data_IF_739314643888
#
_entry.id   IF_739314643888
#
_cell.length_a   1.000
_cell.length_b   1.000
_cell.length_c   1.000
_cell.angle_alpha   90.00
_cell.angle_beta   90.00
_cell.angle_gamma   90.00
#
_symmetry.space_group_name_H-M   'P 1'
#
loop_
_entity.id
_entity.type
_entity.pdbx_description
1 polymer ?
#
# COMPACT_ATOMS: atom_id res chain seq x y z
N UNK A 1 42.61 -12.17 11.62
CA UNK A 1 41.39 -12.27 12.47
C UNK A 1 40.27 -11.31 12.26
N UNK A 2 40.82 -9.84 11.56
CA UNK A 2 39.85 -8.68 11.79
C UNK A 2 39.40 -8.84 10.20
N UNK A 3 39.88 -9.19 9.08
CA UNK A 3 38.99 -9.23 7.95
C UNK A 3 38.23 -10.38 8.01
N UNK A 4 37.47 -11.45 8.68
CA UNK A 4 36.97 -12.33 8.88
C UNK A 4 35.18 -12.03 9.65
N UNK A 5 35.87 -11.11 10.24
CA UNK A 5 34.92 -10.35 11.59
C UNK A 5 34.02 -9.26 10.55
N UNK A 6 34.40 -8.66 9.93
CA UNK A 6 34.14 -7.51 9.00
C UNK A 6 33.12 -8.30 7.59
N UNK A 7 33.84 -9.18 7.14
CA UNK A 7 32.82 -10.16 6.18
C UNK A 7 31.35 -10.75 6.67
N UNK A 8 31.66 -11.05 7.88
CA UNK A 8 30.83 -11.93 8.55
C UNK A 8 29.68 -10.89 8.84
N UNK A 9 29.91 -9.49 9.57
CA UNK A 9 28.74 -8.48 9.48
C UNK A 9 28.26 -8.39 7.98
N UNK A 10 28.63 -8.06 7.01
CA UNK A 10 28.27 -7.65 6.01
C UNK A 10 27.31 -9.12 5.54
N UNK A 11 27.59 -9.92 5.23
CA UNK A 11 27.07 -11.48 4.86
C UNK A 11 25.70 -11.44 5.69
N UNK A 12 25.33 -11.05 6.98
CA UNK A 12 24.67 -11.22 8.06
C UNK A 12 23.98 -9.44 8.09
N UNK A 13 24.05 -9.02 6.90
CA UNK A 13 23.25 -7.51 6.40
C UNK A 13 22.68 -7.86 4.90
N UNK A 14 22.97 -9.03 4.72
CA UNK A 14 22.31 -9.21 3.40
C UNK A 14 21.27 -10.93 3.47
N UNK A 15 21.61 -11.11 4.50
CA UNK A 15 20.09 -12.19 4.98
C UNK A 15 19.50 -11.48 5.90
N UNK A 16 18.80 -10.59 6.07
CA UNK A 16 18.00 -9.53 6.96
C UNK A 16 17.15 -10.60 7.72
N UNK A 17 16.54 -10.38 9.01
CA UNK A 17 15.94 -10.72 9.82
C UNK A 17 14.48 -10.95 9.05
N UNK A 18 14.14 -10.06 8.50
CA UNK A 18 12.57 -9.93 7.79
C UNK A 18 12.76 -11.45 7.44
N UNK A 19 13.22 -12.56 7.29
CA UNK A 19 13.09 -14.12 6.76
C UNK A 19 12.32 -14.58 7.63
N UNK A 20 12.30 -14.09 8.73
CA UNK A 20 11.71 -14.93 10.26
C UNK A 20 10.83 -13.74 10.44
N UNK A 21 10.41 -12.99 10.52
CA UNK A 21 9.59 -11.68 10.54
C UNK A 21 7.80 -12.88 10.50
N UNK A 22 7.53 -12.53 11.55
CA UNK A 22 5.95 -13.20 11.35
C UNK A 22 4.94 -12.13 10.39
N UNK A 23 4.22 -12.27 9.91
CA UNK A 23 3.27 -11.33 8.84
C UNK A 23 2.31 -11.54 9.58
N UNK A 24 1.17 -10.27 9.77
CA UNK A 24 -0.04 -10.38 10.71
C UNK A 24 -0.94 -11.31 9.88
N UNK A 25 -1.49 -11.80 10.06
CA UNK A 25 -2.99 -12.43 10.08
C UNK A 25 -3.84 -12.23 9.43
N UNK A 26 -3.39 -11.57 8.43
CA UNK A 26 -4.70 -10.61 7.46
C UNK A 26 -6.03 -11.54 6.85
N UNK A 27 -7.00 -11.86 7.05
CA UNK A 27 -8.16 -12.35 6.31
C UNK A 27 -8.20 -12.20 4.99
N UNK A 28 -7.47 -11.13 4.32
CA UNK A 28 -6.89 -10.56 3.35
C UNK A 28 -6.31 -11.57 2.33
N UNK A 29 -5.47 -12.32 3.17
CA UNK A 29 -4.94 -13.77 2.46
C UNK A 29 -5.57 -15.06 2.52
N UNK A 30 -7.19 -15.09 2.74
CA UNK A 30 -7.72 -16.39 2.35
C UNK A 30 -8.80 -16.07 1.52
N UNK A 31 -8.90 -14.95 0.72
CA UNK A 31 -9.78 -14.40 -0.33
C UNK A 31 -8.78 -15.22 -1.19
N UNK A 32 -9.55 -16.15 -2.34
CA UNK A 32 -8.89 -16.63 -3.06
C UNK A 32 -9.34 -15.90 -4.56
N UNK A 33 -8.18 -16.23 -5.36
CA UNK A 33 -8.61 -15.77 -7.18
C UNK A 33 -10.12 -16.32 -7.63
N UNK A 34 -9.99 -17.56 -7.35
CA UNK A 34 -11.52 -17.98 -7.51
C UNK A 34 -12.60 -17.93 -6.82
N UNK A 35 -12.54 -17.25 -6.00
CA UNK A 35 -13.43 -16.92 -4.96
C UNK A 35 -14.08 -15.44 -5.63
N UNK A 36 -12.74 -14.38 -5.35
CA UNK A 36 -13.14 -12.97 -6.19
C UNK A 36 -13.85 -12.79 -7.33
N UNK A 37 -13.62 -13.87 -8.45
CA UNK A 37 -14.05 -14.19 -9.47
C UNK A 37 -15.40 -14.96 -9.42
N UNK A 38 -15.74 -15.68 -8.50
CA UNK A 38 -16.77 -15.92 -8.56
C UNK A 38 -18.32 -14.72 -8.31
N UNK A 39 -18.07 -14.15 -7.41
CA UNK A 39 -18.80 -12.88 -7.29
C UNK A 39 -18.66 -11.42 -8.53
N UNK A 40 -19.02 -11.51 -9.64
CA UNK A 40 -18.83 -10.43 -10.10
C UNK A 40 -18.68 -8.94 -9.80
N UNK A 41 -18.41 -7.91 -10.19
CA UNK A 41 -19.02 -6.64 -10.35
C UNK A 41 -19.98 -6.22 -10.39
N UNK A 42 -21.03 -5.47 -9.82
CA UNK A 42 -21.89 -4.82 -10.40
C UNK A 42 -21.94 -3.99 -11.85
N UNK A 43 -22.72 -4.18 -13.20
CA UNK A 43 -22.30 -3.69 -14.06
C UNK A 43 -21.80 -2.55 -14.23
N UNK A 44 -22.41 -1.69 -13.38
CA UNK A 44 -22.44 -0.28 -13.50
C UNK A 44 -21.31 0.33 -11.96
N UNK A 45 -20.62 -0.74 -11.82
CA UNK A 45 -19.26 -0.10 -10.87
C UNK A 45 -18.21 -0.42 -11.30
N UNK A 46 -17.33 0.72 -11.12
CA UNK A 46 -15.94 0.53 -11.54
C UNK A 46 -15.05 1.19 -10.28
N UNK A 47 -13.56 0.19 -10.33
CA UNK A 47 -13.16 0.75 -9.20
C UNK A 47 -11.66 1.01 -9.93
N UNK A 48 -10.81 1.86 -8.87
CA UNK A 48 -9.63 2.62 -8.88
C UNK A 48 -8.56 2.56 -7.57
N UNK A 49 -7.21 2.53 -8.12
CA UNK A 49 -6.49 2.85 -6.73
C UNK A 49 -5.47 4.01 -7.32
N UNK A 50 -5.33 4.91 -6.45
CA UNK A 50 -4.35 5.63 -5.76
C UNK A 50 -3.57 5.50 -5.04
N UNK A 51 -2.09 5.22 -5.30
CA UNK A 51 -0.77 5.31 -4.40
C UNK A 51 0.12 6.44 -4.53
N UNK A 52 0.47 6.72 -2.78
CA UNK A 52 1.06 7.66 -2.34
C UNK A 52 2.33 7.18 -1.67
N UNK A 53 2.74 8.74 -2.24
CA UNK A 53 4.10 8.70 -1.05
C UNK A 53 4.66 9.88 -1.03
N UNK A 54 5.03 9.96 0.37
CA UNK A 54 5.73 10.95 0.98
C UNK A 54 7.45 11.08 1.56
N UNK A 55 7.92 12.31 1.28
CA UNK A 55 8.93 12.24 2.35
C UNK A 55 9.37 13.72 2.10
N UNK A 56 10.29 14.07 2.92
CA UNK A 56 11.41 15.23 3.45
C UNK A 56 12.26 15.33 2.23
N UNK A 57 13.05 16.64 2.68
CA UNK A 57 14.23 16.82 2.13
C UNK A 57 15.03 17.63 3.06
N UNK A 58 16.50 16.96 3.11
CA UNK A 58 16.59 15.89 3.09
C UNK A 58 15.89 14.70 3.56
N UNK A 59 16.19 13.39 3.13
CA UNK A 59 15.59 12.24 3.12
C UNK A 59 15.58 11.67 4.48
N UNK A 60 14.42 11.81 5.71
CA UNK A 60 14.85 11.46 7.12
C UNK A 60 13.93 10.08 7.59
N UNK A 61 14.02 8.91 7.82
CA UNK A 61 12.97 7.98 8.04
C UNK A 61 11.56 8.14 8.82
N UNK A 62 11.51 9.22 9.42
CA UNK A 62 10.64 9.59 10.62
C UNK A 62 10.12 10.93 9.83
N UNK A 63 9.94 11.24 8.74
CA UNK A 63 9.40 12.18 7.87
C UNK A 63 9.32 11.57 6.41
N UNK A 64 8.68 10.40 6.74
CA UNK A 64 8.17 9.49 5.34
C UNK A 64 6.84 8.70 5.92
N UNK A 65 6.18 8.84 4.31
CA UNK A 65 5.02 8.19 4.80
C UNK A 65 4.36 7.42 3.47
N UNK A 66 3.67 6.40 2.88
CA UNK A 66 3.11 5.34 2.22
C UNK A 66 2.01 5.14 2.42
N UNK A 67 0.50 5.28 1.82
CA UNK A 67 -0.33 5.39 1.71
C UNK A 67 -1.24 5.19 0.09
N UNK A 68 -2.60 4.39 0.40
CA UNK A 68 -3.32 3.87 -0.74
C UNK A 68 -4.58 4.11 -0.67
N UNK A 69 -4.94 4.69 -1.64
CA UNK A 69 -6.97 4.93 -1.63
C UNK A 69 -6.90 4.34 -2.72
N UNK A 70 -8.50 3.00 -2.83
CA UNK A 70 -8.95 3.08 -3.66
C UNK A 70 -10.61 3.63 -3.84
N UNK A 71 -11.03 3.88 -4.68
CA UNK A 71 -12.25 4.56 -5.27
C UNK A 71 -13.38 4.06 -5.96
N UNK A 72 -14.32 4.01 -5.77
CA UNK A 72 -15.24 2.68 -6.20
C UNK A 72 -16.73 4.13 -7.00
N UNK A 73 -16.73 4.22 -8.38
CA UNK A 73 -17.63 4.78 -8.99
C UNK A 73 -18.64 4.16 -9.38
N UNK A 74 -19.96 4.68 -9.36
CA UNK A 74 -21.35 4.49 -9.38
C UNK A 74 -21.64 4.48 -10.39
N UNK A 75 -21.98 4.59 -11.70
CA UNK A 75 -22.80 4.83 -12.66
C UNK A 75 -24.10 5.20 -11.98
N UNK A 76 -24.74 6.14 -12.25
CA UNK A 76 -26.39 5.83 -12.02
C UNK A 76 -27.22 6.38 -13.02
N UNK A 77 -26.65 6.25 -14.26
CA UNK A 77 -27.34 6.51 -15.74
C UNK A 77 -27.27 7.79 -16.57
N UNK A 78 -27.83 7.89 -17.48
CA UNK A 78 -27.67 9.22 -17.93
C UNK A 78 -27.82 10.72 -17.71
N UNK A 79 -26.75 11.81 -17.39
CA UNK A 79 -27.11 12.74 -17.14
C UNK A 79 -27.00 12.73 -15.33
N UNK A 80 -26.86 11.99 -14.78
CA UNK A 80 -26.14 11.91 -13.05
C UNK A 80 -25.01 11.68 -13.42
N UNK A 81 -24.80 12.85 -12.40
CA UNK A 81 -23.02 12.88 -11.53
C UNK A 81 -23.13 11.38 -10.96
N UNK A 82 -21.60 10.32 -10.91
CA UNK A 82 -21.67 9.34 -10.75
C UNK A 82 -21.60 9.42 -8.98
N UNK A 83 -21.74 8.33 -8.53
CA UNK A 83 -21.55 8.38 -7.12
C UNK A 83 -20.14 7.88 -6.98
N UNK A 84 -19.36 8.47 -5.80
CA UNK A 84 -18.00 8.27 -5.88
C UNK A 84 -17.88 7.90 -4.10
N UNK A 85 -17.58 7.05 -4.11
CA UNK A 85 -16.90 6.29 -2.81
C UNK A 85 -15.62 5.94 -2.48
N UNK A 86 -14.74 6.45 -1.83
CA UNK A 86 -13.48 6.67 -1.60
C UNK A 86 -13.03 5.69 0.15
N UNK A 87 -11.92 5.31 0.28
CA UNK A 87 -11.10 4.23 1.14
C UNK A 87 -10.01 4.40 1.50
N UNK A 88 -9.20 4.55 2.51
CA UNK A 88 -7.81 4.78 2.67
C UNK A 88 -7.25 4.06 3.43
N UNK A 89 -6.31 3.63 3.46
CA UNK A 89 -5.08 2.95 4.18
C UNK A 89 -4.17 3.46 4.18
N UNK A 90 -4.01 4.58 5.32
CA UNK A 90 -2.78 5.38 5.72
C UNK A 90 -2.61 5.00 7.32
N UNK A 91 -1.78 3.75 7.46
CA UNK A 91 -1.35 3.45 8.88
C UNK A 91 -0.08 4.28 9.30
N UNK A 92 -0.84 4.81 10.44
CA UNK A 92 0.12 5.19 11.40
C UNK A 92 0.32 5.12 12.86
N UNK A 93 0.93 5.34 13.54
CA UNK A 93 1.19 5.54 15.18
C UNK A 93 -0.08 6.64 15.00
N UNK A 94 -0.82 6.55 16.64
CA UNK A 94 -2.24 6.97 16.93
C UNK A 94 -1.59 8.33 17.51
N UNK A 95 0.02 8.95 18.33
CA UNK A 95 0.44 9.73 18.42
C UNK A 95 0.82 10.70 17.14
N UNK A 96 0.67 10.26 15.62
CA UNK A 96 1.33 10.65 14.56
C UNK A 96 2.95 11.51 14.75
N UNK A 97 3.80 10.78 15.47
CA UNK A 97 5.30 11.00 15.98
C UNK A 97 5.58 9.26 15.48
N UNK A 98 6.15 9.31 14.02
CA UNK A 98 7.15 8.44 13.72
C UNK A 98 7.71 8.18 14.62
N UNK A 99 8.36 6.79 14.83
CA UNK A 99 9.35 6.73 16.07
C UNK A 99 10.31 5.61 15.40
N UNK A 100 11.38 5.55 14.54
CA UNK A 100 11.62 4.61 13.47
C UNK A 100 12.92 3.86 14.48
N UNK A 101 13.41 4.01 15.32
CA UNK A 101 14.25 3.09 16.67
C UNK A 101 13.11 2.73 17.50
N UNK A 102 11.63 3.45 17.42
CA UNK A 102 10.88 2.12 18.30
C UNK A 102 10.81 0.86 17.73
N UNK A 103 10.99 -0.18 18.50
CA UNK A 103 10.93 -1.68 18.38
C UNK A 103 9.78 -2.03 19.29
N UNK A 104 9.12 -1.72 19.46
CA UNK A 104 7.44 -2.02 20.23
C UNK A 104 6.39 -1.55 19.48
N UNK A 105 5.49 -2.47 19.54
CA UNK A 105 4.26 -2.12 18.65
C UNK A 105 3.46 -0.42 19.76
N UNK A 106 3.42 -0.03 18.66
CA UNK A 106 1.98 1.56 20.09
C UNK A 106 0.74 1.09 19.25
N UNK A 107 0.05 1.75 19.76
CA UNK A 107 -1.49 1.74 18.94
C UNK A 107 -1.27 2.85 17.12
N UNK A 108 -1.81 2.10 16.80
CA UNK A 108 -1.84 2.65 15.21
C UNK A 108 -3.26 3.60 14.94
N UNK A 109 -2.97 4.33 13.95
CA UNK A 109 -4.52 5.26 13.23
C UNK A 109 -4.50 4.92 11.93
N UNK A 110 -5.69 4.63 11.14
CA UNK A 110 -5.85 4.55 9.90
C UNK A 110 -6.93 6.46 9.62
N UNK A 111 -5.73 6.90 8.68
CA UNK A 111 -5.89 8.37 8.40
C UNK A 111 -6.58 8.38 6.91
N UNK A 112 -7.64 8.81 6.94
CA UNK A 112 -8.50 9.26 5.39
C UNK A 112 -7.24 10.16 4.60
N UNK A 113 -7.80 9.82 3.40
CA UNK A 113 -7.20 10.89 2.37
C UNK A 113 -6.58 12.32 2.53
N UNK A 114 -7.33 13.27 3.13
CA UNK A 114 -6.91 14.02 3.08
C UNK A 114 -6.34 14.40 4.43
N UNK A 115 -6.32 14.03 5.23
CA UNK A 115 -5.67 13.98 6.64
C UNK A 115 -4.39 13.34 6.59
N UNK A 116 -3.85 12.61 5.72
CA UNK A 116 -2.89 12.22 5.72
C UNK A 116 -2.10 12.88 4.64
N UNK A 117 -2.60 13.61 3.56
CA UNK A 117 -2.23 14.75 2.64
C UNK A 117 -1.49 15.97 3.96
N UNK A 118 -2.44 16.21 4.39
CA UNK A 118 -2.20 17.49 4.88
C UNK A 118 -1.34 17.50 6.65
N UNK A 119 -1.44 16.06 6.80
CA UNK A 119 -0.26 15.78 7.88
C UNK A 119 0.91 15.50 7.30
N UNK A 120 1.13 15.21 6.11
CA UNK A 120 2.55 14.77 5.67
C UNK A 120 2.99 16.30 5.18
N UNK A 121 2.21 17.36 4.62
CA UNK A 121 2.50 18.74 3.92
C UNK A 121 2.68 19.49 5.22
N UNK A 122 2.13 19.22 6.70
CA UNK A 122 2.63 19.55 7.51
C UNK A 122 4.13 19.59 8.23
N UNK A 123 4.97 18.75 7.58
CA UNK A 123 6.20 18.11 8.16
C UNK A 123 6.87 19.03 6.81
N UNK A 124 6.88 19.42 5.89
CA UNK A 124 7.28 19.76 4.64
C UNK A 124 7.54 19.15 3.96
N UNK A 125 6.87 18.02 4.15
CA UNK A 125 7.33 16.62 3.00
C UNK A 125 6.59 16.61 1.47
N UNK A 126 7.37 16.60 0.66
CA UNK A 126 6.43 16.06 -0.87
C UNK A 126 5.65 15.17 -0.92
N UNK A 127 4.47 15.12 -1.67
CA UNK A 127 3.47 14.30 -1.94
C UNK A 127 3.62 13.83 -3.18
N UNK A 128 4.07 12.83 -3.58
CA UNK A 128 3.90 12.10 -4.81
C UNK A 128 2.71 10.93 -5.37
N UNK A 129 1.93 11.00 -6.25
CA UNK A 129 1.30 10.03 -6.74
C UNK A 129 1.19 9.10 -7.81
N UNK A 130 0.70 8.37 -7.88
CA UNK A 130 0.19 6.91 -8.97
C UNK A 130 -0.88 6.78 -8.83
N UNK A 131 -1.62 6.45 -10.17
CA UNK A 131 -2.90 6.52 -10.41
C UNK A 131 -3.63 7.39 -11.21
N UNK A 132 -4.52 7.43 -10.81
CA UNK A 132 -5.79 6.20 -10.71
C UNK A 132 -6.03 5.67 -11.26
N UNK A 133 -5.43 3.99 -11.36
CA UNK A 133 -5.24 2.33 -12.11
C UNK A 133 -6.79 2.14 -11.87
N UNK A 134 -7.13 1.70 -13.26
CA UNK A 134 -8.50 0.98 -12.86
C UNK A 134 -8.24 -0.38 -12.40
N UNK A 135 -8.87 -0.69 -11.75
CA UNK A 135 -8.52 -2.97 -10.78
C UNK A 135 -10.01 -3.27 -11.17
N UNK A 136 -9.46 -4.48 -10.91
CA UNK A 136 -10.74 -5.28 -11.28
C UNK A 136 -11.19 -5.28 -9.54
N UNK A 137 -12.36 -6.13 -9.37
CA UNK A 137 -13.36 -6.20 -8.40
C UNK A 137 -12.46 -6.60 -6.80
N UNK A 138 -11.75 -7.85 -7.46
CA UNK A 138 -11.29 -8.69 -6.32
C UNK A 138 -10.08 -7.76 -5.76
N UNK A 139 -9.21 -7.13 -6.51
CA UNK A 139 -8.65 -6.31 -5.99
C UNK A 139 -8.85 -5.40 -4.79
N UNK A 140 -10.22 -4.73 -5.31
CA UNK A 140 -10.66 -3.68 -4.64
C UNK A 140 -11.19 -4.74 -3.55
N UNK A 141 -11.88 -5.62 -3.16
CA UNK A 141 -12.67 -6.68 -2.03
C UNK A 141 -11.33 -6.59 -1.15
N UNK A 142 -10.44 -7.08 -1.66
CA UNK A 142 -8.87 -7.51 -1.16
C UNK A 142 -8.49 -6.31 -0.12
N UNK A 143 -8.42 -5.27 -0.77
CA UNK A 143 -8.58 -3.97 -0.25
C UNK A 143 -9.03 -3.10 0.20
N UNK A 144 -10.55 -3.63 0.37
CA UNK A 144 -11.68 -3.44 1.71
C UNK A 144 -11.53 -4.63 3.04
N UNK A 145 -11.36 -5.41 2.60
CA UNK A 145 -10.72 -6.42 3.97
C UNK A 145 -9.68 -6.36 4.66
N UNK A 146 -8.34 -6.46 3.69
CA UNK A 146 -7.30 -5.47 4.71
C UNK A 146 -7.33 -4.21 5.64
N UNK A 147 -8.32 -3.30 5.12
CA UNK A 147 -8.84 -2.21 5.68
C UNK A 147 -9.86 -2.09 6.63
N UNK A 148 -10.66 -3.13 6.57
CA UNK A 148 -11.34 -3.81 7.69
C UNK A 148 -10.53 -3.97 8.79
N UNK A 149 -9.50 -4.92 8.37
CA UNK A 149 -8.71 -5.59 9.69
C UNK A 149 -8.02 -4.91 10.08
N UNK A 150 -7.39 -4.10 9.32
CA UNK A 150 -6.57 -2.78 10.18
C UNK A 150 -7.44 -2.12 10.65
N UNK A 151 -8.53 -1.27 10.52
CA UNK A 151 -9.51 -0.33 11.47
C UNK A 151 -10.26 -0.86 12.18
N UNK A 152 -9.94 -2.55 12.49
CA UNK A 152 -10.53 -3.23 14.18
C UNK A 152 -9.47 -3.25 15.03
N UNK A 153 -8.52 -2.58 14.88
CA UNK A 153 -7.16 -2.63 16.16
C UNK A 153 -6.50 -4.11 15.81
N UNK A 154 -6.96 -5.17 15.21
CA UNK A 154 -6.17 -6.02 15.28
C UNK A 154 -4.38 -6.29 15.39
N UNK A 155 -4.24 -5.12 14.64
CA UNK A 155 -2.22 -4.92 14.59
C UNK A 155 -2.49 -3.31 15.10
N UNK A 156 -1.08 -3.15 15.72
CA UNK A 156 -0.61 -1.69 15.99
C UNK A 156 -0.19 -1.23 14.81
N UNK A 157 0.90 -0.55 14.99
CA UNK A 157 2.07 0.28 14.23
C UNK A 157 3.23 -0.01 14.83
N UNK A 158 4.03 -0.19 13.85
CA UNK A 158 5.69 -0.13 14.55
C UNK A 158 6.54 0.03 12.83
N UNK A 159 7.17 1.52 12.83
CA UNK A 159 7.73 1.53 11.97
C UNK A 159 8.61 0.57 11.17
N UNK A 160 9.64 -0.04 11.78
CA UNK A 160 10.47 -1.01 11.39
C UNK A 160 9.08 -2.26 11.89
N UNK A 161 8.75 -2.84 10.80
CA UNK A 161 7.94 -4.18 11.27
C UNK A 161 8.44 -5.45 11.22
N UNK A 162 9.60 -5.69 10.61
CA UNK A 162 10.59 -6.56 10.02
C UNK A 162 11.84 -6.55 11.28
N UNK A 163 12.05 -6.36 12.03
CA UNK A 163 12.21 -6.26 13.49
C UNK A 163 11.50 -6.36 14.59
N UNK A 164 12.25 -6.02 15.86
CA UNK A 164 11.32 -5.93 17.09
C UNK A 164 10.27 -6.55 17.54
N UNK A 165 9.03 -6.02 18.01
CA UNK A 165 8.42 -6.72 18.77
C UNK A 165 7.36 -7.42 17.57
N UNK A 166 7.09 -6.46 16.36
CA UNK A 166 6.44 -6.70 15.41
C UNK A 166 6.72 -8.43 14.82
N UNK A 167 8.32 -7.98 14.74
CA UNK A 167 8.20 -9.32 13.63
C UNK A 167 8.37 -10.34 14.52
N UNK A 168 8.43 -10.34 15.61
CA UNK A 168 8.14 -11.86 16.47
C UNK A 168 6.83 -12.24 16.78
N UNK A 169 6.07 -11.06 16.82
CA UNK A 169 4.52 -11.36 17.15
C UNK A 169 3.48 -11.39 16.12
N UNK A 170 3.82 -10.39 14.99
CA UNK A 170 3.17 -10.69 14.12
C UNK A 170 1.64 -9.71 14.47
N UNK A 171 1.80 -8.85 15.61
CA UNK A 171 1.04 -7.87 16.09
C UNK A 171 0.77 -6.82 15.39
N UNK A 172 2.06 -6.50 14.77
CA UNK A 172 2.41 -4.56 14.04
C UNK A 172 2.64 -4.94 12.55
N UNK A 173 2.34 -3.49 11.83
CA UNK A 173 2.63 -2.93 10.86
C UNK A 173 3.11 -1.77 10.40
N UNK A 174 3.89 -1.54 9.34
CA UNK A 174 4.38 -0.03 8.75
C UNK A 174 3.15 0.11 7.61
N UNK A 175 3.64 1.57 7.45
CA UNK A 175 2.25 2.27 6.48
C UNK A 175 2.44 0.89 5.43
N UNK A 176 3.73 0.38 4.48
CA UNK A 176 4.24 0.39 3.51
C UNK A 176 3.34 -1.50 3.06
N UNK A 177 3.69 -2.27 4.62
CA UNK A 177 3.03 -3.52 4.99
C UNK A 177 1.51 -3.36 5.13
N UNK A 178 0.83 -2.27 5.57
CA UNK A 178 -0.70 -1.93 6.07
C UNK A 178 -1.19 -2.48 4.40
N UNK A 179 -0.31 -1.56 3.64
CA UNK A 179 -1.45 -2.03 2.24
C UNK A 179 -0.97 -3.06 1.52
N UNK A 180 0.64 -3.55 1.27
CA UNK A 180 0.77 -4.78 0.51
C UNK A 180 0.16 -5.77 1.31
N UNK A 181 0.30 -6.25 2.35
CA UNK A 181 -0.06 -7.01 3.18
C UNK A 181 -1.46 -8.08 2.63
N UNK A 182 -2.23 -7.05 1.95
CA UNK A 182 -3.37 -7.88 1.37
C UNK A 182 -3.56 -8.88 0.36
N UNK A 183 -1.83 -8.74 -0.64
CA UNK A 183 -1.54 -9.78 -1.37
C UNK A 183 -0.93 -10.97 -1.21
N UNK A 184 -1.51 -12.06 -1.34
CA UNK A 184 -0.82 -13.32 -0.49
C UNK A 184 0.49 -13.29 -0.82
N UNK A 185 0.84 -12.92 -2.25
CA UNK A 185 2.11 -13.28 -3.01
C UNK A 185 2.82 -11.92 -2.28
N UNK A 186 2.83 -11.26 -1.77
CA UNK A 186 3.64 -10.17 -1.72
C UNK A 186 4.34 -10.69 -0.29
N UNK A 187 5.67 -11.19 -0.30
CA UNK A 187 6.20 -11.22 0.54
C UNK A 187 6.91 -10.26 1.44
N UNK A 188 7.03 -10.10 2.39
CA UNK A 188 7.68 -9.06 3.47
C UNK A 188 9.14 -8.93 3.32
N UNK A 189 10.02 -10.48 2.59
CA UNK A 189 11.56 -10.57 2.40
C UNK A 189 11.70 -10.10 1.38
N UNK A 190 11.26 -9.56 0.74
CA UNK A 190 11.65 -8.60 -0.84
C UNK A 190 11.85 -7.12 -0.46
N UNK A 191 11.92 -6.75 0.71
CA UNK A 191 11.67 -5.82 0.95
C UNK A 191 12.96 -4.86 1.73
N UNK A 192 14.05 -4.19 0.84
CA UNK A 192 15.15 -4.01 1.82
C UNK A 192 14.62 -2.84 2.82
N UNK A 193 14.94 -2.94 4.15
CA UNK A 193 15.21 -1.90 5.02
C UNK A 193 15.10 -0.08 4.61
N UNK A 194 16.09 -0.23 3.03
CA UNK A 194 16.46 1.52 2.78
C UNK A 194 15.59 2.16 1.76
N UNK A 195 14.18 0.62 1.53
CA UNK A 195 12.92 1.40 0.35
C UNK A 195 11.67 1.84 1.69
N UNK A 196 11.85 3.05 1.79
CA UNK A 196 11.02 4.17 2.39
C UNK A 196 10.19 5.48 1.96
N UNK A 197 9.02 6.01 2.13
CA UNK A 197 8.54 7.34 1.36
C UNK A 197 8.49 6.60 -0.30
N UNK A 198 8.62 7.76 -0.75
CA UNK A 198 8.45 7.81 -2.65
C UNK A 198 8.98 6.48 -2.89
N UNK A 199 10.07 6.23 -2.40
CA UNK A 199 10.77 4.38 -3.43
C UNK A 199 10.38 3.83 -2.80
N UNK A 200 9.67 3.72 -1.45
CA UNK A 200 8.60 2.86 -1.19
C UNK A 200 6.96 2.49 -1.89
N UNK A 201 6.34 3.53 -1.94
CA UNK A 201 5.67 3.68 -2.57
C UNK A 201 5.53 3.57 -4.49
N UNK A 202 6.23 3.48 -5.02
CA UNK A 202 6.91 3.43 -5.91
C UNK A 202 7.21 1.80 -6.23
N UNK A 203 7.55 0.74 -5.04
CA UNK A 203 7.70 -0.46 -5.26
C UNK A 203 6.43 -1.43 -5.07
N UNK A 204 5.35 -0.87 -4.05
CA UNK A 204 3.94 -0.82 -4.09
C UNK A 204 3.32 -1.02 -5.53
N UNK A 205 3.29 0.23 -6.07
CA UNK A 205 3.10 0.53 -7.25
C UNK A 205 3.12 -0.50 -8.69
N UNK A 206 5.15 -0.91 -8.27
CA UNK A 206 5.32 -1.99 -9.78
C UNK A 206 4.95 -3.13 -8.84
N UNK A 207 4.27 -3.81 -8.15
CA UNK A 207 3.83 -4.88 -7.51
C UNK A 207 2.08 -5.03 -8.00
N UNK A 208 1.79 -3.82 -7.79
CA UNK A 208 0.19 -3.37 -8.34
C UNK A 208 -0.11 -4.14 -9.80
N UNK A 209 1.19 -3.17 -10.81
CA UNK A 209 0.92 -3.24 -11.95
C UNK A 209 1.51 -4.39 -12.89
N UNK A 210 2.67 -5.18 -12.38
CA UNK A 210 3.42 -6.14 -12.88
C UNK A 210 2.33 -7.69 -12.65
N UNK A 211 1.08 -7.93 -11.25
CA UNK A 211 0.82 -9.01 -10.83
C UNK A 211 -0.22 -9.08 -11.59
N UNK A 212 -0.83 -8.00 -12.56
CA UNK A 212 -2.26 -8.35 -13.12
C UNK A 212 -3.79 -7.47 -12.36
N UNK A 213 -3.33 -6.58 -11.09
CA UNK A 213 -4.20 -6.18 -10.60
C UNK A 213 -4.89 -5.10 -11.55
N UNK A 214 -4.49 -4.63 -12.33
CA UNK A 214 -5.17 -3.20 -13.22
C UNK A 214 -5.42 -4.00 -14.14
N UNK A 215 -6.70 -3.30 -15.09
CA UNK A 215 -7.09 -3.72 -16.06
C UNK A 215 -6.62 -3.33 -17.07
N UNK A 216 -6.25 -2.08 -17.25
CA UNK A 216 -5.27 -1.26 -17.98
C UNK A 216 -4.38 -0.54 -17.75
N UNK A 217 -3.26 -1.01 -17.79
CA UNK A 217 -1.66 -0.44 -17.05
C UNK A 217 -1.37 0.89 -17.61
N UNK A 218 -1.34 0.89 -18.77
CA UNK A 218 -1.29 2.00 -19.91
C UNK A 218 -2.43 2.94 -19.32
N UNK A 219 -3.72 2.96 -18.94
CA UNK A 219 -4.38 4.45 -19.04
C UNK A 219 -4.60 4.81 -17.68
N UNK A 220 -4.81 5.70 -17.22
CA UNK A 220 -4.76 6.37 -15.96
C UNK A 220 -6.23 7.34 -16.32
N UNK A 221 -7.31 7.16 -15.46
CA UNK A 221 -8.23 8.32 -14.75
C UNK A 221 -8.37 9.37 -14.45
N UNK A 222 -7.53 10.26 -14.57
CA UNK A 222 -7.35 11.65 -14.00
C UNK A 222 -8.32 12.55 -14.08
N UNK A 223 -9.29 12.01 -14.39
CA UNK A 223 -10.94 12.70 -14.10
C UNK A 223 -11.36 12.73 -13.13
N UNK A 224 -10.61 11.18 -11.95
CA UNK A 224 -11.00 11.27 -10.76
C UNK A 224 -10.61 12.50 -10.00
N UNK A 225 -9.14 12.91 -10.24
CA UNK A 225 -8.42 13.53 -9.42
C UNK A 225 -8.94 14.97 -9.04
N UNK A 226 -9.81 16.07 -9.90
CA UNK A 226 -10.66 17.28 -9.25
C UNK A 226 -11.92 16.42 -8.40
N UNK A 227 -12.43 15.16 -9.15
CA UNK A 227 -13.67 14.85 -8.10
C UNK A 227 -13.17 14.45 -6.45
N UNK A 228 -11.79 13.98 -6.30
CA UNK A 228 -11.60 14.09 -5.31
C UNK A 228 -11.10 14.79 -4.55
N UNK A 229 -11.15 15.62 -5.05
CA UNK A 229 -10.51 17.53 -4.69
C UNK A 229 -8.56 17.12 -4.11
N UNK A 230 -8.25 16.97 -5.30
CA UNK A 230 -6.80 16.44 -5.03
C UNK A 230 -6.25 17.28 -5.35
N UNK A 231 -6.33 18.10 -6.05
CA UNK A 231 -5.93 19.41 -6.75
C UNK A 231 -5.75 20.49 -6.17
N UNK A 232 -6.35 20.54 -5.15
CA UNK A 232 -6.19 22.03 -3.83
C UNK A 232 -5.06 21.66 -3.42
N UNK A 233 -4.37 20.19 -3.59
CA UNK A 233 -2.97 19.78 -2.96
C UNK A 233 -1.68 20.06 -3.79
N UNK A 234 -0.59 20.28 -3.66
CA UNK A 234 0.74 20.25 -4.36
C UNK A 234 1.25 18.93 -4.39
N UNK A 235 0.46 17.83 -4.87
CA UNK A 235 0.95 16.75 -5.33
C UNK A 235 1.61 16.78 -6.78
N UNK A 236 2.91 16.02 -6.73
CA UNK A 236 3.82 15.83 -7.63
C UNK A 236 3.01 14.54 -8.18
N UNK A 237 2.98 14.25 -9.70
CA UNK A 237 2.15 13.32 -10.47
C UNK A 237 3.44 12.83 -11.16
N UNK A 238 3.25 10.87 -10.72
CA UNK A 238 4.70 10.54 -11.10
C UNK A 238 3.85 9.37 -11.85
N UNK A 239 4.42 8.97 -13.31
CA UNK A 239 4.41 8.04 -13.73
C UNK A 239 5.39 7.02 -13.94
N UNK A 240 4.71 5.57 -13.77
CA UNK A 240 5.51 4.60 -13.60
C UNK A 240 6.08 3.81 -14.96
N UNK A 241 7.42 3.68 -15.38
CA UNK A 241 7.95 3.46 -16.55
C UNK A 241 8.15 2.03 -16.53
N UNK A 242 8.43 1.16 -15.52
CA UNK A 242 8.40 -0.51 -15.03
C UNK A 242 7.58 -1.60 -16.00
N UNK A 243 7.84 -2.72 -15.33
CA UNK A 243 6.97 -3.49 -16.29
C UNK A 243 5.47 -3.67 -15.77
N UNK A 244 4.74 -3.93 -16.27
CA UNK A 244 3.00 -3.46 -16.34
C UNK A 244 2.85 -5.06 -17.45
N UNK A 245 1.52 -5.58 -16.68
CA UNK A 245 1.10 -7.01 -16.96
C UNK A 245 -0.87 -6.12 -16.96
N UNK A 246 -1.53 -6.12 -17.44
CA UNK A 246 -2.94 -6.42 -17.76
C UNK A 246 -3.33 -7.02 -16.79
N UNK A 247 -4.92 -6.98 -15.86
CA UNK A 247 -5.45 -7.98 -15.68
C UNK A 247 -6.39 -8.77 -16.46
N UNK A 248 -5.90 -10.44 -16.71
CA UNK A 248 -6.45 -11.43 -16.96
C UNK A 248 -7.13 -12.34 -16.30
N UNK A 249 -8.21 -12.41 -16.41
CA UNK A 249 -9.21 -13.50 -15.20
C UNK A 249 -8.66 -14.87 -15.31
N UNK A 250 -8.60 -15.57 -16.59
CA UNK A 250 -8.16 -16.93 -16.89
C UNK A 250 -6.79 -17.21 -16.65
N UNK A 251 -5.59 -16.44 -16.58
CA UNK A 251 -4.58 -16.06 -15.71
C UNK A 251 -4.63 -16.33 -14.54
N UNK A 252 -5.38 -15.19 -13.79
CA UNK A 252 -6.08 -15.47 -12.17
C UNK A 252 -6.21 -16.30 -11.72
N UNK A 253 -7.45 -17.18 -12.65
CA UNK A 253 -8.11 -18.59 -12.06
C UNK A 253 -7.27 -19.79 -11.99
N UNK A 254 -6.48 -19.42 -13.22
CA UNK A 254 -5.05 -20.46 -12.90
C UNK A 254 -3.93 -20.63 -12.32
N UNK A 255 -3.82 -19.71 -11.80
CA UNK A 255 -3.08 -19.42 -10.92
C UNK A 255 -1.45 -18.66 -11.48
N UNK A 256 -1.45 -18.76 -12.61
CA UNK A 256 -0.39 -18.41 -13.42
C UNK A 256 -0.32 -17.20 -13.23
N UNK A 257 -0.13 -16.47 -12.20
CA UNK A 257 0.92 -14.59 -12.49
C UNK A 257 2.29 -14.37 -12.23
#
# INVERSE_FOLDING_TARGET
MRAAAVALVLALAGSGCATFAKKPPTPADDLTPAQLLATPAPPNERYFILVFGSQSRPKVPKYTHSWATVVKVTDLGPGVAPAIEQSTISWMPATLDIRPNNFRVEPGVNLDLHTSIREMLKHDERVAMWGPFEIWHGAYQRFMTQKAFIDSGAIGYQCIDSLGEAARTGNGSDCIHAITDMDPFYSRSRYPLSFFGIGASRHAVRQILSRGAVIDPDRTHDCLIPLLGLDQYPIERVEYRGPKKAFDPEAIASGRR
#
